data_IF_362329749370
#
_entry.id   IF_362329749370
#
_cell.length_a   1.000
_cell.length_b   1.000
_cell.length_c   1.000
_cell.angle_alpha   90.00
_cell.angle_beta   90.00
_cell.angle_gamma   90.00
#
_symmetry.space_group_name_H-M   'P 1'
#
loop_
_entity.id
_entity.type
_entity.pdbx_description
1 polymer ?
#
# COMPACT_ATOMS: atom_id res chain seq x y z
N UNK A 1 62.65 -31.71 16.34
CA UNK A 1 61.87 -31.46 17.04
C UNK A 1 60.90 -30.14 17.02
N UNK A 2 59.71 -29.90 16.11
CA UNK A 2 59.12 -28.70 15.71
C UNK A 2 57.89 -28.82 16.87
N UNK A 3 58.21 -27.72 17.57
CA UNK A 3 56.64 -27.98 18.02
C UNK A 3 56.13 -26.64 17.40
N UNK A 4 54.51 -27.02 16.83
CA UNK A 4 53.90 -26.46 16.30
C UNK A 4 52.81 -25.66 17.72
N UNK A 5 52.85 -24.43 18.09
CA UNK A 5 51.91 -23.88 19.27
C UNK A 5 50.37 -23.92 18.79
N UNK A 6 49.66 -24.34 19.34
CA UNK A 6 48.24 -24.60 19.53
C UNK A 6 47.54 -23.12 19.38
N UNK A 7 48.12 -22.07 19.83
CA UNK A 7 48.01 -20.91 20.04
C UNK A 7 47.97 -20.11 18.40
N UNK A 8 48.69 -20.89 17.56
CA UNK A 8 48.81 -19.99 16.30
C UNK A 8 47.62 -19.91 15.20
N UNK A 9 46.88 -21.27 15.20
CA UNK A 9 45.46 -21.77 14.50
C UNK A 9 43.88 -20.94 14.91
N UNK A 10 44.16 -20.62 16.15
CA UNK A 10 43.09 -19.53 16.63
C UNK A 10 42.90 -18.14 15.74
N UNK A 11 44.01 -17.43 15.42
CA UNK A 11 44.53 -16.28 14.36
C UNK A 11 43.57 -16.35 13.22
N UNK A 12 44.01 -17.33 12.16
CA UNK A 12 43.60 -17.48 10.47
C UNK A 12 41.93 -17.74 11.04
N UNK A 13 41.39 -18.44 11.68
CA UNK A 13 39.87 -18.04 11.85
C UNK A 13 39.14 -16.86 11.62
N UNK A 14 39.11 -16.18 12.19
CA UNK A 14 38.55 -14.58 12.50
C UNK A 14 38.62 -13.57 10.91
N UNK A 15 39.70 -13.89 10.14
CA UNK A 15 39.73 -13.08 8.61
C UNK A 15 38.87 -13.52 7.45
N UNK A 16 37.69 -14.18 7.44
CA UNK A 16 36.21 -14.43 6.52
C UNK A 16 35.22 -14.24 6.69
N UNK A 17 35.00 -13.95 8.01
CA UNK A 17 33.50 -13.51 8.34
C UNK A 17 32.76 -11.81 8.02
N UNK A 18 33.67 -11.33 7.29
CA UNK A 18 33.03 -9.49 7.39
C UNK A 18 32.82 -9.30 5.56
N UNK A 19 32.74 -10.42 4.93
CA UNK A 19 32.38 -10.00 3.70
C UNK A 19 30.41 -10.44 3.12
N UNK A 20 29.55 -10.79 4.23
CA UNK A 20 28.12 -11.27 3.81
C UNK A 20 27.12 -9.88 3.72
N UNK A 21 27.84 -8.93 4.34
CA UNK A 21 26.99 -7.91 4.61
C UNK A 21 26.13 -7.13 2.96
N UNK A 22 26.34 -7.06 2.40
CA UNK A 22 25.88 -6.88 0.98
C UNK A 22 25.01 -7.48 0.10
N UNK A 23 24.29 -8.42 0.32
CA UNK A 23 23.33 -8.99 -0.21
C UNK A 23 21.77 -8.49 -0.19
N UNK A 24 21.87 -7.71 -1.23
CA UNK A 24 20.45 -7.08 -1.35
C UNK A 24 19.69 -8.47 -2.24
N UNK A 25 19.31 -9.24 -1.26
CA UNK A 25 18.89 -10.19 -1.85
C UNK A 25 17.69 -9.94 -3.16
N UNK A 26 18.16 -9.96 -4.17
CA UNK A 26 16.91 -10.08 -5.49
C UNK A 26 16.37 -11.54 -5.16
N UNK A 27 15.09 -11.25 -4.47
CA UNK A 27 14.60 -12.75 -4.51
C UNK A 27 13.84 -12.79 -3.00
N UNK A 28 13.53 -11.79 -2.72
CA UNK A 28 12.72 -11.46 -1.58
C UNK A 28 11.17 -12.22 -1.33
N UNK A 29 11.02 -12.62 -0.17
CA UNK A 29 9.60 -12.70 -0.20
C UNK A 29 8.38 -12.00 -0.58
N UNK A 30 8.80 -10.21 -0.19
CA UNK A 30 8.06 -9.04 -0.24
C UNK A 30 7.33 -9.11 -1.14
N UNK A 31 7.43 -9.31 -2.54
CA UNK A 31 6.38 -9.16 -3.39
C UNK A 31 5.29 -10.06 -3.42
N UNK A 32 5.88 -11.78 -3.10
CA UNK A 32 4.62 -12.47 -2.82
C UNK A 32 3.70 -12.03 -1.35
N UNK A 33 4.26 -11.43 -0.54
CA UNK A 33 3.33 -11.54 0.76
C UNK A 33 2.57 -10.43 0.58
N UNK A 34 3.15 -8.99 -0.51
CA UNK A 34 2.10 -8.22 -0.57
C UNK A 34 1.00 -8.70 -2.25
N UNK A 35 1.30 -9.17 -2.45
CA UNK A 35 0.42 -10.43 -3.41
C UNK A 35 -0.14 -11.01 -3.02
N UNK A 36 -0.04 -11.65 -1.93
CA UNK A 36 -1.13 -12.91 -1.18
C UNK A 36 -2.17 -11.81 -0.24
N UNK A 37 -1.08 -10.98 0.56
CA UNK A 37 -2.45 -9.71 0.61
C UNK A 37 -3.22 -9.42 0.35
N UNK A 38 -2.97 -8.86 -1.21
CA UNK A 38 -3.89 -7.74 -1.86
C UNK A 38 -5.25 -8.69 -2.16
N UNK A 39 -4.89 -9.93 -2.93
CA UNK A 39 -5.54 -11.25 -3.26
C UNK A 39 -6.87 -11.26 -2.20
N UNK A 40 -6.45 -11.56 -0.51
CA UNK A 40 -7.44 -11.56 0.56
C UNK A 40 -8.19 -10.25 0.82
N UNK A 41 -7.52 -9.53 0.39
CA UNK A 41 -7.59 -8.08 0.73
C UNK A 41 -8.81 -7.51 -0.68
N UNK A 42 -9.02 -7.91 -1.99
CA UNK A 42 -9.66 -8.14 -2.64
C UNK A 42 -10.95 -8.65 -2.67
N UNK A 43 -10.69 -10.29 -2.00
CA UNK A 43 -11.59 -11.33 -1.94
C UNK A 43 -12.76 -10.47 -0.80
N UNK A 44 -12.19 -10.44 0.36
CA UNK A 44 -12.75 -9.71 1.53
C UNK A 44 -13.65 -8.26 0.90
N UNK A 45 -13.32 -7.75 -0.03
CA UNK A 45 -13.91 -6.65 -0.56
C UNK A 45 -14.96 -6.80 -1.28
N UNK A 46 -15.11 -7.68 -2.42
CA UNK A 46 -15.87 -8.51 -2.90
C UNK A 46 -17.05 -8.98 -2.33
N UNK A 47 -16.70 -9.84 -1.52
CA UNK A 47 -17.52 -10.42 -0.44
C UNK A 47 -18.56 -9.72 0.18
N UNK A 48 -17.59 -8.66 0.88
CA UNK A 48 -18.84 -7.77 1.92
C UNK A 48 -19.13 -6.28 0.92
N UNK A 49 -18.39 -6.00 -0.55
CA UNK A 49 -19.39 -5.24 -1.09
C UNK A 49 -19.80 -5.40 -2.57
N UNK A 50 -20.48 -5.86 -2.89
CA UNK A 50 -20.44 -7.15 -4.31
C UNK A 50 -20.56 -5.55 -5.49
N UNK A 51 -20.72 -4.83 -5.28
CA UNK A 51 -20.93 -3.51 -6.14
C UNK A 51 -19.74 -3.29 -6.88
N UNK A 52 -18.63 -3.54 -5.85
CA UNK A 52 -16.87 -3.23 -6.33
C UNK A 52 -16.67 -4.29 -7.48
N UNK A 53 -17.41 -5.38 -7.50
CA UNK A 53 -16.82 -5.90 -8.68
C UNK A 53 -16.90 -5.62 -10.04
N UNK A 54 -18.56 -4.71 -10.23
CA UNK A 54 -18.52 -4.04 -11.53
C UNK A 54 -18.17 -3.18 -11.43
N UNK A 55 -17.38 -2.26 -10.43
CA UNK A 55 -16.16 -1.23 -10.38
C UNK A 55 -14.93 -1.95 -10.91
N UNK A 56 -14.36 -2.78 -10.53
CA UNK A 56 -13.62 -3.04 -10.89
C UNK A 56 -12.87 -3.65 -12.67
N UNK A 57 -14.26 -4.45 -12.86
CA UNK A 57 -14.49 -4.37 -14.27
C UNK A 57 -14.39 -3.81 -15.37
N UNK A 58 -14.44 -2.44 -14.90
CA UNK A 58 -14.41 -1.23 -15.67
C UNK A 58 -13.30 -0.63 -15.53
N UNK A 59 -12.91 -0.97 -14.61
CA UNK A 59 -11.33 0.08 -14.20
C UNK A 59 -10.29 -0.27 -14.98
N UNK A 60 -9.13 -0.07 -15.70
CA UNK A 60 -8.36 0.07 -16.37
C UNK A 60 -7.13 -0.25 -15.51
N UNK A 61 -7.24 -0.09 -14.02
CA UNK A 61 -6.57 -1.08 -13.32
C UNK A 61 -7.09 -0.27 -11.55
N UNK A 62 -5.98 -1.54 -10.87
CA UNK A 62 -6.75 -0.99 -9.28
C UNK A 62 -5.10 -0.84 -8.86
N UNK A 63 -4.91 0.10 -7.75
CA UNK A 63 -4.02 0.11 -6.57
C UNK A 63 -4.81 -0.44 -5.33
N UNK A 64 -4.08 -1.96 -4.52
CA UNK A 64 -4.52 -2.19 -4.02
C UNK A 64 -3.68 -1.92 -2.34
N UNK A 65 -4.19 -1.74 -1.37
CA UNK A 65 -3.36 -1.38 0.00
C UNK A 65 -4.00 -2.08 1.08
N UNK A 66 -3.52 -3.30 1.09
CA UNK A 66 -3.84 -4.28 2.19
C UNK A 66 -4.19 -3.88 3.46
N UNK A 67 -3.06 -3.03 4.19
CA UNK A 67 -3.13 -2.52 4.83
C UNK A 67 -2.52 -1.55 5.31
N UNK A 68 -3.09 -0.10 5.79
CA UNK A 68 -2.42 1.29 5.57
C UNK A 68 -2.74 1.81 7.61
N UNK A 69 -1.16 1.70 7.76
CA UNK A 69 -1.57 2.17 9.18
C UNK A 69 -1.11 3.48 9.70
N UNK A 70 -2.40 3.92 10.13
CA UNK A 70 -2.16 5.42 10.36
C UNK A 70 -2.41 5.45 12.05
N UNK A 71 -0.87 6.69 12.66
CA UNK A 71 -0.81 6.75 13.60
C UNK A 71 -0.41 8.31 14.27
N UNK A 72 -0.99 8.91 15.32
CA UNK A 72 -0.82 9.94 15.14
C UNK A 72 -1.42 11.01 16.80
N UNK A 73 -1.20 12.08 17.19
CA UNK A 73 -1.78 12.69 18.07
C UNK A 73 -2.04 13.99 17.70
N UNK A 74 -1.66 15.02 17.65
CA UNK A 74 -1.20 16.31 17.20
C UNK A 74 -0.93 16.23 15.81
N UNK A 75 0.74 15.60 15.72
CA UNK A 75 0.66 15.31 14.21
C UNK A 75 0.87 14.12 14.05
N UNK A 76 0.77 13.34 13.00
CA UNK A 76 0.21 11.89 12.48
C UNK A 76 0.88 11.76 11.10
N UNK A 77 0.82 10.46 10.85
CA UNK A 77 1.26 9.55 9.38
C UNK A 77 0.66 8.33 9.70
N UNK A 78 0.43 8.30 8.23
CA UNK A 78 -0.10 6.79 7.59
C UNK A 78 0.95 6.13 6.92
N UNK A 79 1.00 5.06 6.88
CA UNK A 79 2.38 3.86 6.02
C UNK A 79 1.37 2.99 5.57
N UNK A 80 1.58 2.43 4.16
CA UNK A 80 1.02 1.21 3.30
C UNK A 80 1.54 1.03 2.66
N UNK A 81 1.43 -0.23 2.09
CA UNK A 81 2.02 -0.96 1.14
C UNK A 81 1.17 -2.01 0.35
N UNK A 82 1.44 -1.73 -0.99
CA UNK A 82 0.72 -2.59 -1.22
C UNK A 82 0.62 -2.75 -3.16
N UNK A 83 -0.24 -3.67 -4.15
CA UNK A 83 -0.02 -3.90 -5.46
C UNK A 83 -0.61 -2.99 -6.32
N UNK A 84 -0.05 -2.18 -7.47
CA UNK A 84 -0.86 -1.59 -8.40
C UNK A 84 -0.94 -3.19 -9.59
N UNK A 85 -2.19 -3.16 -9.82
CA UNK A 85 -3.01 -4.69 -10.73
C UNK A 85 -3.80 -3.92 -12.10
N UNK A 86 -3.64 -4.47 -12.64
CA UNK A 86 -4.17 -4.57 -14.33
C UNK A 86 -4.80 -5.72 -14.84
N UNK A 87 -6.28 -6.14 -14.67
CA UNK A 87 -6.79 -6.91 -14.32
C UNK A 87 -6.47 -8.05 -13.20
N UNK A 88 -6.35 -9.33 -13.55
CA UNK A 88 -5.56 -10.21 -12.78
C UNK A 88 -4.27 -10.52 -12.17
N UNK A 89 -3.59 -9.29 -13.02
CA UNK A 89 -1.93 -9.47 -12.86
C UNK A 89 -1.22 -7.79 -11.99
N UNK A 90 -0.20 -8.49 -10.74
CA UNK A 90 0.60 -7.38 -10.31
C UNK A 90 1.58 -6.92 -11.50
N UNK A 91 1.74 -5.63 -11.81
CA UNK A 91 2.22 -4.83 -12.65
C UNK A 91 3.20 -4.58 -11.70
N UNK A 92 3.17 -3.84 -10.54
CA UNK A 92 4.07 -3.01 -9.76
C UNK A 92 3.69 -2.99 -8.34
N UNK A 93 4.54 -2.02 -7.75
CA UNK A 93 4.09 -2.29 -6.68
C UNK A 93 4.37 -0.67 -5.61
N UNK A 94 4.00 -0.65 -4.83
CA UNK A 94 4.03 1.03 -4.15
C UNK A 94 3.74 1.07 -2.59
N UNK A 95 4.37 2.19 -2.01
CA UNK A 95 4.11 2.62 -0.62
C UNK A 95 3.74 3.38 -0.56
N UNK A 96 2.62 3.71 0.52
CA UNK A 96 1.91 4.96 0.53
C UNK A 96 2.05 5.79 1.84
N UNK A 97 2.62 6.71 1.66
CA UNK A 97 2.74 7.56 3.02
C UNK A 97 2.56 8.69 2.99
N UNK A 98 1.29 8.92 3.83
CA UNK A 98 0.63 10.62 4.02
C UNK A 98 1.34 10.97 5.72
N UNK A 99 1.13 12.63 5.99
CA UNK A 99 1.41 13.27 6.54
C UNK A 99 0.01 13.87 7.33
N UNK A 100 -0.67 13.46 8.62
CA UNK A 100 -1.70 14.16 8.83
C UNK A 100 -1.48 15.23 10.03
N UNK A 101 -2.36 16.30 9.73
CA UNK A 101 -2.20 17.22 10.98
C UNK A 101 -3.82 17.43 11.38
N UNK A 102 -3.41 17.18 13.18
CA UNK A 102 -5.03 17.20 13.57
C UNK A 102 -5.26 16.81 14.99
N UNK A 103 -6.03 16.48 15.20
CA UNK A 103 -6.19 16.14 16.96
C UNK A 103 -6.70 14.59 17.08
N UNK A 104 -6.11 14.22 15.95
CA UNK A 104 -6.18 12.73 16.07
C UNK A 104 -5.65 11.66 16.70
N UNK A 105 -5.86 12.02 17.87
CA UNK A 105 -5.27 10.69 19.14
C UNK A 105 -5.66 9.21 18.89
N UNK A 106 -4.86 8.72 17.93
CA UNK A 106 -4.77 7.03 18.03
C UNK A 106 -3.95 6.35 17.27
N UNK A 107 -4.15 4.94 17.11
CA UNK A 107 -3.83 4.36 16.15
C UNK A 107 -4.92 3.74 15.18
N UNK A 108 -5.20 3.59 14.08
CA UNK A 108 -5.94 2.62 12.60
C UNK A 108 -5.26 2.28 12.07
N UNK A 109 -6.17 1.19 11.41
CA UNK A 109 -5.88 0.42 10.14
C UNK A 109 -7.07 0.24 9.36
N UNK A 110 -6.94 0.38 7.86
CA UNK A 110 -8.04 0.37 7.29
C UNK A 110 -7.08 -0.32 5.64
N UNK A 111 -7.94 -0.64 5.09
CA UNK A 111 -7.65 -1.37 3.59
C UNK A 111 -8.12 -0.31 2.94
N UNK A 112 -7.70 0.05 1.21
CA UNK A 112 -7.76 1.34 0.56
C UNK A 112 -7.81 0.39 -0.86
N UNK A 113 -8.47 0.50 -1.87
CA UNK A 113 -8.70 0.20 -3.32
C UNK A 113 -8.68 1.38 -3.97
N UNK A 114 -8.27 1.59 -4.70
CA UNK A 114 -7.97 3.07 -6.08
C UNK A 114 -8.16 2.26 -7.10
N UNK A 115 -9.35 2.70 -7.93
CA UNK A 115 -9.86 2.08 -9.00
C UNK A 115 -9.45 3.41 -9.94
N UNK A 116 -8.53 3.11 -11.16
CA UNK A 116 -8.33 3.83 -12.18
C UNK A 116 -9.48 3.87 -13.11
N UNK A 117 -10.39 4.51 -13.56
CA UNK A 117 -11.73 4.34 -14.20
C UNK A 117 -11.57 4.47 -15.66
N UNK A 118 -10.18 5.39 -15.84
CA UNK A 118 -9.76 5.28 -17.25
C UNK A 118 -8.20 4.93 -17.23
N UNK A 119 -7.89 4.70 -19.06
CA UNK A 119 -6.15 4.42 -18.93
C UNK A 119 -5.05 5.75 -18.91
N UNK A 120 -6.04 7.24 -19.31
CA UNK A 120 -5.17 8.40 -18.51
C UNK A 120 -4.85 8.48 -16.98
N UNK A 121 -5.98 8.10 -16.15
CA UNK A 121 -5.92 8.64 -14.43
C UNK A 121 -4.98 7.53 -14.48
N UNK A 122 -4.72 6.22 -15.40
CA UNK A 122 -3.18 5.07 -14.46
C UNK A 122 -2.50 5.49 -14.98
N UNK A 123 -1.96 5.70 -16.36
CA UNK A 123 -0.87 6.48 -16.74
C UNK A 123 -0.87 7.52 -16.25
N UNK A 124 -1.08 8.61 -15.84
CA UNK A 124 -0.82 9.56 -15.08
C UNK A 124 -0.14 9.35 -13.43
N UNK A 125 -1.05 8.42 -13.04
CA UNK A 125 -0.50 7.75 -11.47
C UNK A 125 1.11 7.29 -11.60
N UNK A 126 0.71 6.71 -12.78
CA UNK A 126 2.65 5.31 -12.94
C UNK A 126 3.18 6.70 -13.60
N UNK A 127 3.10 7.22 -14.39
CA UNK A 127 4.37 8.51 -14.56
C UNK A 127 4.37 10.04 -13.58
N UNK A 128 3.59 10.15 -13.20
CA UNK A 128 3.96 10.79 -11.35
C UNK A 128 4.60 10.53 -11.11
N UNK A 129 6.05 11.07 -10.61
CA UNK A 129 6.76 11.41 -9.85
C UNK A 129 6.30 10.30 -8.12
N UNK A 130 4.78 10.02 -8.12
CA UNK A 130 4.62 9.75 -6.53
C UNK A 130 3.59 10.34 -6.26
N UNK A 131 3.12 11.44 -6.28
CA UNK A 131 2.20 12.67 -5.26
C UNK A 131 0.74 12.58 -5.59
N UNK A 132 0.15 11.97 -4.84
CA UNK A 132 -1.70 12.18 -4.99
C UNK A 132 -1.95 13.18 -3.63
N UNK A 133 -1.82 14.45 -3.55
CA UNK A 133 -2.86 14.73 -3.16
C UNK A 133 -2.51 16.49 -3.68
N UNK A 134 -3.50 17.28 -4.30
CA UNK A 134 -3.49 19.09 -4.23
C UNK A 134 -4.72 19.35 -5.40
N UNK A 135 -5.63 18.68 -5.81
CA UNK A 135 -6.69 19.72 -6.49
C UNK A 135 -8.10 19.03 -7.23
N UNK A 136 -7.84 17.24 -7.31
CA UNK A 136 -8.15 16.85 -8.62
C UNK A 136 -8.54 15.49 -8.08
N UNK A 137 -8.93 15.07 -6.62
CA UNK A 137 -9.40 13.47 -5.90
C UNK A 137 -10.10 14.02 -5.53
N UNK A 138 -11.74 12.98 -5.85
CA UNK A 138 -12.72 13.26 -4.86
C UNK A 138 -12.49 12.21 -4.11
N UNK A 139 -13.11 12.15 -2.90
CA UNK A 139 -12.80 11.19 -1.75
C UNK A 139 -14.03 10.17 -1.27
N UNK A 140 -14.71 9.79 -1.81
CA UNK A 140 -15.99 8.91 -1.86
C UNK A 140 -15.91 8.43 -0.02
N UNK A 141 -15.91 8.94 1.33
CA UNK A 141 -16.34 8.22 2.29
C UNK A 141 -18.00 7.37 2.12
N UNK A 142 -18.47 6.19 2.67
CA UNK A 142 -19.61 5.49 2.83
C UNK A 142 -19.54 4.95 3.79
N UNK A 143 -20.63 5.04 4.45
CA UNK A 143 -20.13 3.66 5.57
C UNK A 143 -21.67 2.74 5.69
N UNK A 144 -22.22 3.05 4.49
CA UNK A 144 -23.66 2.17 4.29
C UNK A 144 -23.54 2.06 2.87
N UNK A 145 -22.89 0.66 2.31
CA UNK A 145 -22.91 0.10 1.24
C UNK A 145 -23.97 0.18 0.06
N UNK A 146 -24.88 0.64 0.36
CA UNK A 146 -25.84 0.99 -0.75
C UNK A 146 -26.09 2.04 -1.29
N UNK A 147 -25.29 3.32 -0.74
CA UNK A 147 -25.30 4.66 -1.01
C UNK A 147 -24.21 4.52 -2.11
N UNK A 148 -23.19 3.59 -2.06
CA UNK A 148 -22.06 3.33 -2.99
C UNK A 148 -22.43 3.33 -4.68
N UNK A 149 -23.69 2.70 -4.84
CA UNK A 149 -24.11 2.75 -5.83
C UNK A 149 -24.52 3.76 -6.75
N UNK A 150 -25.36 4.82 -5.92
CA UNK A 150 -26.03 5.69 -6.31
C UNK A 150 -24.94 6.70 -6.75
N UNK A 151 -23.91 7.15 -5.50
CA UNK A 151 -22.87 7.82 -6.17
C UNK A 151 -21.71 7.98 -7.29
N UNK A 152 -21.60 6.46 -6.99
CA UNK A 152 -20.27 5.45 -8.26
C UNK A 152 -21.13 5.88 -9.62
N UNK A 153 -22.38 5.62 -9.46
CA UNK A 153 -22.91 5.74 -11.06
C UNK A 153 -23.41 6.85 -11.89
N UNK A 154 -23.27 7.52 -10.85
CA UNK A 154 -22.90 9.37 -11.50
C UNK A 154 -21.95 9.75 -11.36
N UNK A 155 -20.77 9.79 -10.67
CA UNK A 155 -19.49 10.18 -10.56
C UNK A 155 -18.74 9.88 -11.76
N UNK A 156 -18.20 10.96 -12.77
CA UNK A 156 -17.52 10.95 -13.96
C UNK A 156 -15.97 11.15 -13.02
N UNK A 157 -15.41 10.53 -11.92
CA UNK A 157 -13.97 10.74 -11.30
C UNK A 157 -13.54 9.65 -12.08
N UNK A 158 -12.14 10.30 -12.82
CA UNK A 158 -11.30 9.41 -13.34
C UNK A 158 -10.62 8.29 -12.31
N UNK A 159 -10.49 8.57 -10.84
CA UNK A 159 -10.44 7.47 -9.70
C UNK A 159 -11.26 7.47 -8.96
N UNK A 160 -11.58 6.58 -8.33
CA UNK A 160 -12.30 6.34 -7.39
C UNK A 160 -11.88 5.55 -6.07
N UNK A 161 -11.57 5.66 -4.85
CA UNK A 161 -11.17 5.33 -3.82
C UNK A 161 -12.26 4.61 -2.92
N UNK A 162 -12.11 3.69 -2.76
CA UNK A 162 -12.44 2.46 -1.67
C UNK A 162 -12.14 2.30 -0.33
N UNK A 163 -12.40 2.65 0.27
CA UNK A 163 -11.75 2.20 1.60
C UNK A 163 -12.82 1.97 2.96
N UNK A 164 -12.26 0.34 3.64
CA UNK A 164 -12.82 -0.83 4.14
C UNK A 164 -12.23 -1.28 5.05
N UNK A 165 -12.72 -2.16 5.96
CA UNK A 165 -11.67 -2.99 6.78
C UNK A 165 -11.20 -2.18 7.71
N UNK A 166 -12.39 -1.00 8.10
CA UNK A 166 -11.66 -0.15 9.16
C UNK A 166 -11.64 -0.73 10.56
N UNK A 167 -9.93 -1.06 11.32
CA UNK A 167 -9.95 -1.14 12.64
C UNK A 167 -9.32 0.25 13.59
N UNK A 168 -10.01 0.40 14.32
CA UNK A 168 -9.66 1.36 15.49
C UNK A 168 -10.51 2.78 15.95
N UNK A 169 -10.17 3.70 16.80
CA UNK A 169 -11.08 4.63 17.02
C UNK A 169 -10.61 6.06 16.02
N UNK A 170 -11.70 6.41 14.79
CA UNK A 170 -11.70 7.94 14.34
C UNK A 170 -12.72 8.79 15.37
N UNK A 171 -11.90 9.69 15.94
CA UNK A 171 -12.56 10.87 15.91
C UNK A 171 -11.79 12.06 15.39
N UNK A 172 -12.49 12.33 14.10
CA UNK A 172 -12.17 13.72 13.25
C UNK A 172 -10.92 13.99 12.58
N UNK A 173 -10.73 13.61 11.44
CA UNK A 173 -9.58 13.71 10.91
C UNK A 173 -9.41 13.78 9.41
N UNK A 174 -9.11 14.96 9.09
CA UNK A 174 -9.17 15.19 7.24
C UNK A 174 -7.57 14.91 6.89
N UNK A 175 -7.20 13.77 5.92
CA UNK A 175 -6.44 13.16 5.17
C UNK A 175 -5.42 14.48 4.22
N UNK A 176 -4.53 15.32 4.99
CA UNK A 176 -4.00 16.29 4.06
C UNK A 176 -3.09 15.67 3.30
N UNK A 177 -3.66 14.35 2.00
CA UNK A 177 -2.57 13.76 0.88
C UNK A 177 -1.35 12.78 1.21
N UNK A 178 -1.88 12.07 0.18
CA UNK A 178 -1.06 10.50 0.43
C UNK A 178 -0.01 10.65 -0.70
N UNK A 179 1.44 10.15 -0.68
CA UNK A 179 2.31 10.10 -1.35
C UNK A 179 2.19 8.46 -1.90
N UNK A 180 2.34 8.27 -2.99
CA UNK A 180 2.60 6.96 -3.43
C UNK A 180 3.84 6.55 -3.96
N UNK A 181 4.84 5.88 -3.34
CA UNK A 181 5.82 6.08 -4.66
C UNK A 181 5.98 4.55 -5.05
N UNK A 182 6.47 3.94 -5.87
CA UNK A 182 6.97 2.56 -6.55
C UNK A 182 8.17 2.52 -5.73
N UNK A 183 7.91 0.70 -4.98
CA UNK A 183 8.55 0.17 -4.98
C UNK A 183 9.37 -1.09 -5.27
N UNK A 184 10.64 -1.59 -5.09
CA UNK A 184 11.07 -3.16 -5.48
C UNK A 184 11.05 -3.27 -3.91
N UNK A 185 9.74 -4.98 -3.66
CA UNK A 185 9.44 -5.14 -2.46
C UNK A 185 10.93 -5.73 -1.76
#
# INVERSE_FOLDING_TARGET
>A
MTLISRRNFALSALATTTLSACGNGIGGSGAAVIDARADITLAFMYDNYPGTRDLAGKASGMLVMPVVTEAGFVLGGSFGRGALRIGETTVDYYSAAAASAGLQIGAQQYSTVLFFMTHQSLTDFRSASGWAAGADIEYALNDTGETLRAETTTSLAPVIAVVFAQAGFRAGATIEGTKYTRIIP
#
